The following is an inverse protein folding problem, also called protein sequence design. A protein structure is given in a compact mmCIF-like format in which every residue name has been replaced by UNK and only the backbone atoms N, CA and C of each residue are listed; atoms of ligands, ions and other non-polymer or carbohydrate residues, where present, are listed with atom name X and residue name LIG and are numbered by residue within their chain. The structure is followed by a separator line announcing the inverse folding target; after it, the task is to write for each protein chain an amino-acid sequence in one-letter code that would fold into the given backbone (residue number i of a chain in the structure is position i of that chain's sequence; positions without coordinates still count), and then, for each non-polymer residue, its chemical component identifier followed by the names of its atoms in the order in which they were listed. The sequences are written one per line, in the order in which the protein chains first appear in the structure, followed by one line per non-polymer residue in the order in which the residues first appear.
data_IF_051772942362
#
_entry.id   IF_051772942362
#
_cell.length_a   1.000
_cell.length_b   1.000
_cell.length_c   1.000
_cell.angle_alpha   90.00
_cell.angle_beta   90.00
_cell.angle_gamma   90.00
#
_symmetry.space_group_name_H-M   'P 1'
#
loop_
_entity.id
_entity.type
_entity.pdbx_description
1 polymer ?
#
# COMPACT_ATOMS: atom_id res chain seq x y z
N UNK A 1 14.26 -4.03 12.27
CA UNK A 1 13.83 -4.10 11.07
C UNK A 1 14.25 -2.90 10.56
N UNK A 2 15.27 -1.94 9.12
CA UNK A 2 15.78 -0.79 8.68
C UNK A 2 14.17 -0.91 8.31
N UNK A 3 13.84 -0.23 7.84
CA UNK A 3 12.59 0.98 6.83
C UNK A 3 12.98 2.00 6.20
N UNK A 4 12.73 1.93 4.89
CA UNK A 4 12.97 3.11 4.10
C UNK A 4 11.36 3.32 3.59
N UNK A 5 10.82 4.67 3.79
CA UNK A 5 9.41 5.21 3.81
C UNK A 5 9.60 6.11 3.14
N UNK A 6 9.04 5.69 1.68
CA UNK A 6 8.44 6.14 0.37
C UNK A 6 6.99 7.25 0.75
N UNK A 7 7.53 8.70 0.47
CA UNK A 7 5.94 8.96 1.38
C UNK A 7 5.95 9.78 2.87
N UNK A 8 6.66 10.65 2.84
CA UNK A 8 6.84 11.33 4.15
C UNK A 8 5.40 12.24 4.81
N UNK A 9 4.47 12.19 3.79
CA UNK A 9 3.21 12.83 4.51
C UNK A 9 2.78 12.27 5.66
N UNK A 10 1.54 12.99 6.23
CA UNK A 10 0.30 12.40 7.30
C UNK A 10 0.57 11.32 7.54
N UNK A 11 0.42 10.01 6.38
CA UNK A 11 0.49 8.09 7.26
C UNK A 11 1.89 7.75 6.87
N UNK A 12 3.37 8.51 6.14
CA UNK A 12 4.30 8.25 6.36
C UNK A 12 4.81 8.68 7.87
N UNK A 13 4.63 9.59 8.34
CA UNK A 13 4.81 10.31 9.84
C UNK A 13 4.40 9.21 10.85
N UNK A 14 3.23 9.05 10.72
CA UNK A 14 2.60 8.37 11.75
C UNK A 14 3.13 7.01 11.72
N UNK A 15 3.24 6.15 10.54
CA UNK A 15 4.23 4.51 10.40
C UNK A 15 5.37 4.68 10.92
N UNK A 16 6.44 5.90 10.75
CA UNK A 16 7.59 6.51 11.23
C UNK A 16 7.34 6.33 13.08
N UNK A 17 6.43 7.36 13.26
CA UNK A 17 6.33 7.23 14.84
C UNK A 17 6.33 5.69 15.49
N UNK A 18 5.52 5.00 15.04
CA UNK A 18 5.08 3.87 15.41
C UNK A 18 6.36 2.45 15.26
N UNK A 19 7.24 2.78 14.42
CA UNK A 19 8.01 1.96 13.90
C UNK A 19 9.21 2.23 14.93
N UNK A 20 9.61 3.41 14.80
CA UNK A 20 10.18 3.81 15.96
C UNK A 20 10.40 3.28 17.53
N UNK A 21 8.78 3.57 17.75
CA UNK A 21 8.19 3.06 19.14
C UNK A 21 8.44 1.47 19.30
N UNK A 22 8.43 0.82 18.45
CA UNK A 22 8.68 -0.73 18.19
C UNK A 22 10.00 -1.00 18.05
N UNK A 23 10.96 0.09 18.09
CA UNK A 23 12.40 -0.45 17.99
C UNK A 23 13.09 -0.62 16.24
N UNK A 24 12.09 0.00 15.28
CA UNK A 24 12.70 -0.22 14.16
C UNK A 24 13.35 0.98 13.77
N UNK A 25 14.42 0.78 12.84
CA UNK A 25 15.10 2.06 12.06
C UNK A 25 14.99 2.53 11.05
N UNK A 26 13.98 4.15 10.74
CA UNK A 26 14.61 4.79 9.71
C UNK A 26 15.87 4.84 8.85
N UNK A 27 15.87 4.55 7.62
CA UNK A 27 17.16 4.73 7.00
C UNK A 27 16.99 5.80 6.11
N UNK A 28 15.60 5.93 5.40
CA UNK A 28 15.23 7.38 4.18
C UNK A 28 14.00 7.22 4.75
N UNK A 29 13.89 9.01 4.11
CA UNK A 29 12.40 9.27 4.47
C UNK A 29 12.41 10.07 2.76
N UNK A 30 11.43 9.62 2.45
CA UNK A 30 10.99 10.27 0.84
C UNK A 30 9.89 10.78 0.81
N UNK A 31 10.25 12.59 0.65
CA UNK A 31 9.33 13.61 0.02
C UNK A 31 9.71 14.82 -0.86
N UNK A 32 8.85 15.72 -0.92
CA UNK A 32 9.23 16.44 -2.56
C UNK A 32 10.39 17.05 -2.19
N UNK A 33 10.96 17.42 -0.93
CA UNK A 33 12.49 17.70 -1.10
C UNK A 33 13.23 16.86 -1.22
N UNK A 34 13.19 15.83 -0.88
CA UNK A 34 14.25 14.66 -0.37
C UNK A 34 13.69 13.79 -1.40
N UNK A 35 14.15 13.21 -2.39
CA UNK A 35 13.67 12.20 -3.84
C UNK A 35 14.24 10.86 -3.67
N UNK A 36 14.08 9.82 -3.91
CA UNK A 36 14.63 8.36 -3.78
C UNK A 36 15.60 8.55 -4.35
N UNK A 37 16.09 9.31 -5.65
CA UNK A 37 17.25 9.15 -5.98
C UNK A 37 18.22 9.70 -5.53
N UNK A 38 18.05 11.07 -4.43
CA UNK A 38 19.04 11.84 -3.70
C UNK A 38 19.40 11.06 -2.55
N UNK A 39 18.09 9.72 -1.91
CA UNK A 39 18.03 8.77 -0.79
C UNK A 39 18.51 7.52 -1.05
N UNK A 40 18.53 7.32 -2.46
CA UNK A 40 18.99 5.63 -2.61
C UNK A 40 19.70 4.74 -1.97
N UNK A 41 21.29 5.16 -1.67
CA UNK A 41 21.93 4.51 -1.15
C UNK A 41 21.46 4.13 0.30
N UNK A 42 20.72 5.23 1.17
CA UNK A 42 20.22 5.07 2.46
C UNK A 42 18.81 4.11 2.35
N UNK A 43 17.88 4.20 1.17
CA UNK A 43 16.98 3.55 1.22
C UNK A 43 17.37 1.81 0.46
N UNK A 44 18.46 1.96 -0.35
CA UNK A 44 18.87 0.66 0.19
C UNK A 44 19.62 -0.53 0.99
N UNK A 45 20.11 0.51 1.90
CA UNK A 45 20.42 0.31 3.43
C UNK A 45 18.87 -0.76 4.11
N UNK A 46 17.91 -0.30 3.82
CA UNK A 46 16.35 -1.09 4.48
C UNK A 46 16.75 -2.29 3.69
N UNK A 47 15.66 -3.12 4.51
CA UNK A 47 15.00 -4.51 4.86
C UNK A 47 13.69 -4.46 3.38
N UNK A 48 13.19 -3.65 4.15
CA UNK A 48 11.91 -3.38 3.55
C UNK A 48 11.45 -2.15 3.29
N UNK A 49 11.13 -1.51 2.29
CA UNK A 49 10.34 -0.53 1.68
C UNK A 49 8.68 -0.18 1.68
N UNK A 50 8.55 0.87 2.35
CA UNK A 50 7.01 1.44 2.39
C UNK A 50 6.81 2.19 1.83
N UNK A 51 5.66 1.80 0.58
CA UNK A 51 5.49 2.96 -0.16
C UNK A 51 3.81 4.04 0.18
N UNK A 52 3.73 4.63 0.56
CA UNK A 52 2.48 5.70 0.94
C UNK A 52 2.78 7.14 0.66
N UNK A 53 3.01 7.26 -0.91
CA UNK A 53 3.16 8.70 -1.66
C UNK A 53 2.03 9.32 -2.62
N UNK A 54 2.00 9.59 -3.38
CA UNK A 54 1.52 9.74 -4.49
C UNK A 54 1.36 8.69 -5.81
N UNK A 55 -0.13 8.49 -6.29
CA UNK A 55 -0.45 7.74 -7.64
C UNK A 55 0.97 8.14 -8.71
N UNK A 56 1.30 9.42 -8.86
CA UNK A 56 1.80 9.72 -9.68
C UNK A 56 4.02 9.22 -9.65
N UNK A 57 4.01 9.11 -8.43
CA UNK A 57 5.50 9.09 -8.15
C UNK A 57 5.37 6.72 -7.43
N UNK A 58 4.50 6.65 -7.34
CA UNK A 58 4.78 5.38 -6.72
C UNK A 58 4.99 4.49 -7.34
N UNK A 59 4.66 4.54 -9.08
CA UNK A 59 4.84 3.66 -9.89
C UNK A 59 6.35 3.35 -10.33
N UNK A 60 6.83 4.81 -9.85
CA UNK A 60 8.62 5.00 -10.25
C UNK A 60 9.49 4.45 -8.88
N UNK A 61 8.84 4.49 -7.93
CA UNK A 61 9.25 3.95 -6.49
C UNK A 61 8.98 2.03 -6.67
N UNK A 62 7.76 1.66 -7.04
CA UNK A 62 8.05 0.65 -7.27
C UNK A 62 9.04 -0.10 -8.30
N UNK A 63 9.05 0.09 -9.24
CA UNK A 63 9.56 0.12 -10.32
C UNK A 63 11.40 0.20 -9.80
N UNK A 64 11.50 1.09 -9.20
CA UNK A 64 13.19 0.97 -8.26
C UNK A 64 13.26 -0.20 -7.36
N UNK A 65 12.15 0.12 -6.88
CA UNK A 65 11.89 -1.44 -5.72
C UNK A 65 12.35 -2.56 -6.25
N UNK A 66 11.63 -2.91 -7.31
CA UNK A 66 12.00 -4.10 -8.18
C UNK A 66 13.23 -4.35 -8.94
N UNK A 67 13.80 -3.41 -9.74
CA UNK A 67 15.20 -3.45 -10.17
C UNK A 67 16.43 -3.74 -8.75
N UNK A 68 16.34 -2.93 -7.85
CA UNK A 68 17.05 -3.17 -6.94
C UNK A 68 16.67 -4.41 -6.18
N UNK A 69 15.60 -5.25 -6.50
CA UNK A 69 15.28 -6.54 -5.77
C UNK A 69 14.89 -5.85 -3.95
N UNK A 70 14.67 -5.00 -4.04
CA UNK A 70 14.06 -4.59 -2.65
C UNK A 70 12.23 -4.88 -2.13
N UNK A 71 12.52 -5.68 -1.21
CA UNK A 71 10.67 -5.44 -0.57
C UNK A 71 9.92 -4.71 -0.21
N UNK A 72 8.86 -4.12 -1.27
CA UNK A 72 8.20 -3.20 -1.13
C UNK A 72 6.90 -3.40 -0.78
N UNK A 73 5.95 -2.47 0.22
CA UNK A 73 5.22 -2.74 1.05
C UNK A 73 4.58 -1.57 0.16
N UNK A 74 3.31 -1.61 -0.77
CA UNK A 74 2.46 -0.29 -1.30
C UNK A 74 1.52 -0.05 -0.64
N UNK A 75 1.04 1.17 -0.53
CA UNK A 75 -0.56 1.53 0.28
C UNK A 75 -0.86 2.86 -0.61
N UNK A 76 -0.18 3.16 -1.82
CA UNK A 76 -0.45 4.42 -2.54
C UNK A 76 -1.34 3.76 -3.36
N UNK A 77 -2.67 4.05 -3.77
CA UNK A 77 -3.42 3.51 -5.12
C UNK A 77 -2.75 4.35 -6.45
N UNK A 78 -4.27 4.03 -7.13
CA UNK A 78 -4.01 4.78 -9.13
C UNK A 78 -3.29 4.25 -9.94
N UNK A 79 -2.25 3.29 -9.71
CA UNK A 79 -1.71 2.86 -10.36
C UNK A 79 -1.76 1.32 -10.90
N UNK A 80 -2.37 0.82 -10.85
CA UNK A 80 -3.36 -0.29 -10.80
C UNK A 80 -3.43 -0.64 -12.82
N UNK A 81 -3.40 0.23 -12.93
CA UNK A 81 -2.97 0.14 -14.79
C UNK A 81 -2.08 -0.17 -15.58
N UNK A 82 -1.14 -0.28 -14.57
CA UNK A 82 0.35 -0.70 -14.99
C UNK A 82 0.44 -2.33 -14.15
N UNK A 83 -0.35 -2.95 -13.66
CA UNK A 83 -0.03 -4.03 -12.44
C UNK A 83 0.48 -5.34 -13.65
N UNK A 84 -0.11 -5.43 -14.82
CA UNK A 84 0.33 -6.48 -15.69
C UNK A 84 1.79 -6.60 -16.26
N UNK A 85 2.21 -4.94 -16.33
CA UNK A 85 3.62 -4.90 -16.42
C UNK A 85 4.20 -5.20 -15.37
N UNK A 86 3.67 -4.65 -14.23
CA UNK A 86 4.76 -4.79 -13.00
C UNK A 86 4.84 -6.34 -12.56
N UNK A 87 3.91 -6.97 -13.10
CA UNK A 87 4.06 -8.93 -12.70
C UNK A 87 5.03 -9.19 -13.47
N UNK A 88 5.05 -8.48 -14.32
CA UNK A 88 6.37 -9.47 -15.66
C UNK A 88 7.80 -8.89 -14.93
N UNK A 89 7.92 -7.43 -14.66
CA UNK A 89 9.37 -7.13 -14.26
C UNK A 89 9.21 -7.95 -12.79
N UNK A 90 8.30 -7.93 -11.72
CA UNK A 90 8.86 -8.78 -10.51
C UNK A 90 9.35 -10.21 -10.79
N UNK A 91 8.59 -10.43 -11.75
CA UNK A 91 8.96 -12.24 -12.05
C UNK A 91 10.61 -12.20 -12.81
N UNK A 92 10.57 -11.62 -13.54
CA UNK A 92 12.11 -11.03 -14.41
C UNK A 92 13.59 -10.58 -13.20
N UNK A 93 13.25 -9.61 -12.52
CA UNK A 93 14.03 -9.26 -11.80
C UNK A 93 13.90 -10.15 -10.30
N UNK A 94 13.20 -11.55 -9.72
CA UNK A 94 13.20 -11.67 -8.97
C UNK A 94 12.33 -10.96 -7.40
N UNK A 95 11.64 -10.14 -7.62
CA UNK A 95 11.39 -9.23 -6.47
C UNK A 95 10.27 -9.58 -6.15
N UNK A 96 9.80 -8.78 -4.56
CA UNK A 96 8.86 -8.90 -3.88
C UNK A 96 8.06 -7.85 -3.89
N UNK A 97 6.97 -6.94 -4.12
CA UNK A 97 5.63 -6.05 -4.34
C UNK A 97 4.60 -6.89 -3.82
N UNK A 98 4.56 -6.54 -2.52
CA UNK A 98 3.28 -6.62 -1.80
C UNK A 98 1.74 -5.46 -1.91
N UNK A 99 1.00 -5.56 -1.86
CA UNK A 99 0.11 -4.10 -2.31
C UNK A 99 -1.63 -4.27 -1.54
N UNK A 100 -2.37 -3.81 -1.32
CA UNK A 100 -3.39 -3.55 -0.68
C UNK A 100 -4.13 -2.22 -1.16
N UNK A 101 -5.49 -2.36 -1.20
CA UNK A 101 -6.19 -1.31 -1.81
C UNK A 101 -6.74 -0.85 -0.32
N UNK A 102 -6.39 -1.16 0.48
CA UNK A 102 -6.61 -0.49 2.06
C UNK A 102 -6.14 -1.72 3.18
N UNK A 103 -5.35 -0.89 3.60
CA UNK A 103 -4.87 -1.06 5.51
C UNK A 103 -5.66 -0.67 6.56
N UNK A 104 -6.82 -0.05 6.09
CA UNK A 104 -7.38 0.72 7.28
C UNK A 104 -8.32 -0.93 8.31
N UNK A 105 -7.74 -1.25 9.54
CA UNK A 105 -7.81 -2.05 10.37
C UNK A 105 -9.38 -1.98 10.45
N UNK A 106 -10.00 -1.09 10.58
CA UNK A 106 -11.76 -0.71 10.49
C UNK A 106 -12.16 -0.73 9.25
N UNK A 107 -11.74 -0.67 8.24
CA UNK A 107 -12.82 -1.36 7.03
C UNK A 107 -12.34 -3.11 6.83
N UNK A 108 -11.42 -3.28 7.18
CA UNK A 108 -11.25 -5.21 7.29
C UNK A 108 -12.35 -5.70 8.19
N UNK A 109 -12.48 -5.11 9.11
CA UNK A 109 -13.26 -5.71 10.18
C UNK A 109 -14.79 -5.31 9.49
N UNK A 110 -15.15 -4.29 9.64
CA UNK A 110 -16.57 -4.29 8.43
C UNK A 110 -16.72 -5.08 7.28
N UNK A 111 -15.48 -5.01 6.17
CA UNK A 111 -16.01 -6.41 5.61
C UNK A 111 -16.15 -7.51 5.75
N UNK A 112 -15.56 -8.10 7.12
CA UNK A 112 -16.01 -9.11 7.64
C UNK A 112 -16.73 -8.97 8.49
N UNK A 113 -17.59 -8.36 9.04
CA UNK A 113 -18.87 -8.11 9.57
C UNK A 113 -19.50 -8.40 8.36
N UNK A 114 -19.61 -7.65 6.81
CA UNK A 114 -20.58 -7.46 6.56
C UNK A 114 -20.81 -9.13 5.07
N UNK A 115 -19.89 -9.35 5.25
CA UNK A 115 -19.43 -10.97 5.08
C UNK A 115 -20.20 -11.70 6.28
N UNK A 116 -20.06 -12.00 7.26
CA UNK A 116 -20.72 -12.63 7.81
C UNK A 116 -22.53 -12.43 8.33
N UNK A 117 -22.80 -10.86 8.05
CA UNK A 117 -24.18 -10.46 8.01
C UNK A 117 -25.08 -11.05 6.98
N UNK A 118 -23.97 -11.37 5.23
CA UNK A 118 -24.42 -11.74 3.88
C UNK A 118 -24.62 -13.51 3.99
N UNK A 119 -23.81 -13.72 5.04
CA UNK A 119 -23.71 -15.56 5.09
C UNK A 119 -25.33 -15.83 6.15
N UNK A 120 -25.72 -15.09 7.15
CA UNK A 120 -26.61 -15.25 7.74
C UNK A 120 -27.96 -15.19 7.34
N UNK A 121 -28.04 -13.74 6.42
CA UNK A 121 -28.82 -13.94 5.41
C UNK A 121 -29.40 -14.61 3.98
N UNK A 122 -28.21 -15.67 3.73
CA UNK A 122 -28.03 -16.47 2.93
C UNK A 122 -29.82 -17.26 2.95
N UNK A 123 -30.58 -18.01 3.63
CA UNK A 123 -31.19 -18.67 4.16
C UNK A 123 -33.10 -17.65 4.41
N UNK A 124 -32.65 -16.08 4.34
CA UNK A 124 -34.00 -15.67 4.90
C UNK A 124 -34.10 -14.99 3.58
N UNK A 125 -35.82 -14.93 3.17
CA UNK A 125 -36.20 -14.25 2.01
C UNK A 125 -35.74 -12.36 2.39
N UNK A 126 -35.79 -11.55 0.99
CA UNK A 126 -35.16 -10.24 1.18
C UNK A 126 -36.35 -9.70 1.49
N UNK A 127 -36.44 -9.09 2.97
CA UNK A 127 -37.37 -8.47 3.53
C UNK A 127 -37.33 -6.87 2.93
N UNK A 128 -36.97 -6.25 2.66
CA UNK A 128 -36.31 -5.40 1.70
C UNK A 128 -35.25 -4.90 0.79
N UNK A 129 -35.66 -4.57 -0.03
CA UNK A 129 -34.61 -4.77 -1.38
C UNK A 129 -34.38 -2.98 -1.29
N UNK A 130 -33.69 -2.66 -0.85
CA UNK A 130 -32.89 -1.16 -0.88
C UNK A 130 -32.47 -1.02 -2.62
N UNK A 131 -32.70 -0.03 -3.36
CA UNK A 131 -32.06 0.06 -4.63
C UNK A 131 -31.25 1.22 -4.23
N UNK A 132 -30.29 1.30 -4.48
CA UNK A 132 -29.18 2.25 -4.55
C UNK A 132 -29.47 4.03 -4.59
N UNK A 133 -29.25 4.82 -4.12
CA UNK A 133 -29.82 5.86 -4.21
C UNK A 133 -29.59 6.45 -5.87
N UNK A 134 -28.34 6.00 -6.51
CA UNK A 134 -27.68 6.80 -7.51
C UNK A 134 -28.37 6.17 -9.08
N UNK A 135 -29.46 5.17 -8.32
CA UNK A 135 -29.94 4.56 -10.38
C UNK A 135 -31.31 5.49 -10.55
N UNK A 136 -31.43 6.83 -10.09
CA UNK A 136 -32.09 8.07 -10.56
C UNK A 136 -31.14 8.82 -10.84
N UNK A 137 -30.69 9.20 -12.06
CA UNK A 137 -30.20 9.71 -12.96
C UNK A 137 -29.88 9.80 -14.30
#
# INVERSE_FOLDING_TARGET
MKLALLGYGKMGQGIAALATAKGHTITAQINSKNTLQQQLEQALQADVWLEFSTPDTALNHIRTAIKHQKPIVVGTTGWYAHLNELRQEVVKFNATVFYARNFSLGVHLFFKLNQSLAKAMQNHPPVVRLDPPWRHG
#
